data_IF_642434424142
#
_entry.id   IF_642434424142
#
_cell.length_a   1.000
_cell.length_b   1.000
_cell.length_c   1.000
_cell.angle_alpha   90.00
_cell.angle_beta   90.00
_cell.angle_gamma   90.00
#
_symmetry.space_group_name_H-M   'P 1'
#
loop_
_entity.id
_entity.type
_entity.pdbx_description
1 polymer ?
#
# COMPACT_ATOMS: atom_id res chain seq x y z
N UNK A 1 0.98 -38.92 -42.07
CA UNK A 1 -0.10 -39.00 -40.76
C UNK A 1 0.06 -37.52 -40.65
N UNK A 2 -0.75 -36.67 -40.14
CA UNK A 2 -0.77 -35.38 -40.00
C UNK A 2 -0.93 -34.98 -37.89
N UNK A 3 0.53 -34.65 -37.02
CA UNK A 3 0.22 -34.81 -36.14
C UNK A 3 -0.51 -33.32 -35.73
N UNK A 4 -1.95 -33.26 -35.78
CA UNK A 4 -3.07 -32.53 -35.05
C UNK A 4 -2.48 -32.38 -33.72
N UNK A 5 -1.51 -30.82 -33.73
CA UNK A 5 -1.58 -30.67 -32.34
C UNK A 5 -2.49 -29.46 -32.16
N UNK A 6 -3.17 -30.19 -30.88
CA UNK A 6 -4.16 -28.76 -30.17
C UNK A 6 -4.06 -27.66 -30.51
N UNK A 7 -4.00 -26.57 -31.00
CA UNK A 7 -4.18 -25.77 -30.91
C UNK A 7 -4.90 -24.94 -29.51
N UNK A 8 -3.39 -25.00 -28.67
CA UNK A 8 -3.58 -24.45 -27.53
C UNK A 8 -3.59 -23.13 -27.40
N UNK A 9 -4.51 -22.30 -27.63
CA UNK A 9 -5.45 -20.89 -27.19
C UNK A 9 -4.32 -19.97 -26.87
N UNK A 10 -4.08 -19.20 -28.21
CA UNK A 10 -3.48 -17.54 -28.63
C UNK A 10 -4.26 -16.58 -27.60
N UNK A 11 -4.64 -17.31 -26.35
CA UNK A 11 -5.16 -15.85 -24.87
C UNK A 11 -5.34 -16.63 -23.74
N UNK A 12 -3.84 -16.77 -23.11
CA UNK A 12 -3.71 -17.40 -22.05
C UNK A 12 -2.73 -16.52 -21.42
N UNK A 13 -2.94 -15.39 -20.45
CA UNK A 13 -2.71 -14.64 -19.34
C UNK A 13 -1.35 -14.84 -18.89
N UNK A 14 -0.80 -14.06 -18.68
CA UNK A 14 0.87 -14.21 -18.57
C UNK A 14 1.25 -13.54 -17.43
N UNK A 15 0.79 -15.12 -16.09
CA UNK A 15 1.40 -14.62 -15.04
C UNK A 15 2.41 -14.45 -14.96
N UNK A 16 3.37 -14.14 -13.85
CA UNK A 16 5.13 -14.16 -13.54
C UNK A 16 5.52 -14.91 -13.43
N UNK A 17 6.78 -15.74 -14.04
CA UNK A 17 6.96 -17.02 -13.39
C UNK A 17 7.51 -17.23 -12.05
N UNK A 18 7.79 -16.00 -11.26
CA UNK A 18 8.06 -15.75 -10.00
C UNK A 18 6.64 -15.86 -9.31
N UNK A 19 5.40 -15.86 -9.84
CA UNK A 19 4.62 -15.52 -8.84
C UNK A 19 3.05 -16.61 -9.31
N UNK A 20 2.27 -16.80 -8.51
CA UNK A 20 1.14 -17.53 -9.00
C UNK A 20 -0.23 -16.98 -8.73
N UNK A 21 -0.77 -17.07 -9.97
CA UNK A 21 -1.89 -16.21 -10.16
C UNK A 21 -3.23 -17.49 -9.80
N UNK A 22 -4.05 -16.83 -8.89
CA UNK A 22 -5.17 -17.30 -8.70
C UNK A 22 -6.49 -16.39 -9.46
N UNK A 23 -6.83 -16.93 -10.70
CA UNK A 23 -7.89 -16.12 -11.22
C UNK A 23 -9.61 -15.78 -10.76
N UNK A 24 -9.40 -17.48 -9.96
CA UNK A 24 -11.04 -17.49 -9.35
C UNK A 24 -11.27 -16.57 -8.03
N UNK A 25 -10.17 -16.26 -7.43
CA UNK A 25 -9.78 -15.27 -6.57
C UNK A 25 -9.49 -14.21 -6.94
N UNK A 26 -9.06 -14.00 -7.86
CA UNK A 26 -8.22 -12.55 -8.48
C UNK A 26 -6.97 -12.55 -7.47
N UNK A 27 -6.19 -13.35 -7.25
CA UNK A 27 -5.40 -12.87 -6.08
C UNK A 27 -3.63 -13.27 -7.24
N UNK A 28 -2.61 -12.95 -6.85
CA UNK A 28 -1.68 -13.02 -7.12
C UNK A 28 -0.35 -13.09 -6.00
N UNK A 29 0.00 -14.25 -5.59
CA UNK A 29 1.18 -14.78 -4.52
C UNK A 29 3.07 -14.63 -5.31
N UNK A 30 3.34 -13.90 -4.96
CA UNK A 30 4.77 -13.81 -5.41
C UNK A 30 5.56 -13.60 -4.18
N UNK A 31 5.69 -14.26 -2.77
CA UNK A 31 6.05 -14.57 -2.16
C UNK A 31 7.39 -15.33 -1.74
N UNK A 32 8.78 -14.97 -1.28
CA UNK A 32 9.92 -15.51 -0.85
C UNK A 32 10.75 -15.61 -2.00
N UNK A 33 10.50 -14.38 -3.23
CA UNK A 33 11.36 -15.10 -4.56
C UNK A 33 12.61 -13.81 -4.55
N UNK A 34 12.84 -13.42 -3.21
CA UNK A 34 13.61 -12.09 -3.16
C UNK A 34 14.04 -11.08 -4.02
N UNK A 35 12.38 -10.51 -4.79
CA UNK A 35 12.28 -9.38 -5.14
C UNK A 35 12.73 -8.29 -4.59
N UNK A 36 13.29 -7.32 -5.94
CA UNK A 36 13.46 -6.14 -5.57
C UNK A 36 12.68 -4.77 -5.92
N UNK A 37 11.76 -5.66 -6.68
CA UNK A 37 10.62 -4.67 -7.33
C UNK A 37 9.53 -5.72 -7.82
N UNK A 38 8.17 -5.24 -7.87
CA UNK A 38 7.35 -6.03 -8.16
C UNK A 38 7.31 -5.97 -9.79
N UNK A 39 6.89 -7.35 -9.99
CA UNK A 39 6.85 -7.68 -11.48
C UNK A 39 6.23 -6.85 -12.37
N UNK A 40 6.22 -5.95 -13.66
CA UNK A 40 5.58 -5.44 -14.47
C UNK A 40 4.63 -6.02 -15.24
N UNK A 41 4.80 -7.32 -15.27
CA UNK A 41 3.16 -8.07 -15.88
C UNK A 41 2.14 -8.30 -14.95
N UNK A 42 2.45 -8.21 -13.36
CA UNK A 42 0.96 -7.87 -12.71
C UNK A 42 -0.25 -6.85 -13.21
N UNK A 43 0.53 -5.82 -13.33
CA UNK A 43 0.13 -4.49 -14.46
C UNK A 43 -0.75 -5.12 -15.52
N UNK A 44 0.30 -6.05 -16.41
CA UNK A 44 -0.20 -6.58 -17.61
C UNK A 44 -1.47 -7.69 -17.14
N UNK A 45 -1.54 -8.43 -16.01
CA UNK A 45 -2.73 -8.81 -15.51
C UNK A 45 -4.25 -7.73 -14.96
N UNK A 46 -3.72 -6.55 -15.61
CA UNK A 46 -4.96 -5.81 -15.76
C UNK A 46 -6.22 -6.25 -16.31
N UNK A 47 -7.25 -5.47 -16.38
CA UNK A 47 -8.35 -5.87 -16.39
C UNK A 47 -9.11 -6.56 -17.52
N UNK A 48 -8.18 -6.67 -18.63
CA UNK A 48 -8.45 -7.93 -19.75
C UNK A 48 -8.43 -9.31 -19.12
N UNK A 49 -7.23 -9.42 -18.06
CA UNK A 49 -6.86 -10.84 -17.49
C UNK A 49 -8.22 -11.41 -16.50
N UNK A 50 -9.02 -10.43 -15.97
CA UNK A 50 -10.02 -10.80 -15.23
C UNK A 50 -11.66 -10.41 -15.85
N UNK A 51 -11.72 -9.47 -17.24
CA UNK A 51 -12.82 -9.49 -18.01
C UNK A 51 -13.52 -10.41 -18.31
N UNK A 52 -14.64 -10.09 -17.79
CA UNK A 52 -16.16 -11.61 -17.86
C UNK A 52 -15.89 -11.91 -16.13
N UNK A 53 -15.07 -11.69 -15.12
CA UNK A 53 -15.29 -11.52 -13.73
C UNK A 53 -15.67 -10.18 -12.59
N UNK A 54 -15.65 -9.25 -13.65
CA UNK A 54 -16.61 -8.15 -13.09
C UNK A 54 -15.81 -7.32 -12.05
N UNK A 55 -14.67 -7.31 -11.37
CA UNK A 55 -13.87 -6.60 -10.74
C UNK A 55 -12.26 -6.41 -11.17
N UNK A 56 -11.40 -6.14 -11.01
CA UNK A 56 -9.75 -6.02 -11.42
C UNK A 56 -9.58 -6.81 -10.04
N UNK A 57 -7.84 -7.30 -9.90
CA UNK A 57 -6.76 -7.61 -8.67
C UNK A 57 -7.60 -7.62 -7.42
N UNK A 58 -8.23 -8.65 -6.24
CA UNK A 58 -8.54 -7.74 -5.06
C UNK A 58 -7.06 -8.56 -4.24
N UNK A 59 -6.26 -9.51 -4.56
CA UNK A 59 -5.51 -9.73 -3.21
C UNK A 59 -3.82 -10.16 -4.13
N UNK A 60 -3.09 -9.39 -3.12
CA UNK A 60 -1.77 -9.26 -3.58
C UNK A 60 -0.65 -9.35 -2.51
N UNK A 61 -0.12 -10.72 -2.64
CA UNK A 61 0.89 -11.32 -1.62
C UNK A 61 2.12 -11.28 -2.06
N UNK A 62 3.08 -10.01 -1.39
CA UNK A 62 4.68 -9.72 -2.17
C UNK A 62 5.33 -10.02 -0.50
N UNK A 63 5.13 -10.65 0.63
CA UNK A 63 5.68 -10.52 2.08
C UNK A 63 6.72 -11.71 1.34
N UNK A 64 8.14 -10.85 2.72
CA UNK A 64 9.18 -12.10 2.70
C UNK A 64 9.67 -11.79 1.17
N UNK A 65 10.18 -10.53 0.74
CA UNK A 65 11.21 -9.86 -0.33
C UNK A 65 12.07 -8.65 -0.21
N UNK A 66 12.75 -8.50 -0.93
CA UNK A 66 13.61 -7.48 -0.72
C UNK A 66 13.43 -6.20 -1.39
N UNK A 67 12.38 -6.11 -1.25
CA UNK A 67 11.39 -4.70 -1.52
C UNK A 67 11.92 -3.59 -0.82
N UNK A 68 12.66 -2.49 -1.37
CA UNK A 68 12.86 -1.27 -0.66
C UNK A 68 12.17 0.15 -0.56
N UNK A 69 11.27 -0.02 -1.65
CA UNK A 69 10.85 0.95 -2.44
C UNK A 69 9.19 0.27 -3.08
N UNK A 70 8.22 0.97 -3.12
CA UNK A 70 7.11 0.80 -3.99
C UNK A 70 6.84 2.06 -4.34
N UNK A 71 6.61 2.28 -6.20
CA UNK A 71 5.88 3.06 -6.45
C UNK A 71 4.66 3.34 -6.05
N UNK A 72 3.79 4.54 -6.14
CA UNK A 72 2.48 4.20 -5.33
C UNK A 72 1.65 3.63 -6.57
N UNK A 73 0.95 2.03 -6.11
CA UNK A 73 0.27 1.65 -6.98
C UNK A 73 -0.94 1.79 -7.81
N UNK A 74 -0.98 2.98 -8.23
CA UNK A 74 -1.93 3.21 -9.06
C UNK A 74 -3.14 2.79 -9.69
N UNK A 75 -2.27 1.24 -10.26
CA UNK A 75 -3.00 0.45 -11.16
C UNK A 75 -3.81 -0.64 -9.86
N UNK A 76 -3.35 -0.52 -8.62
CA UNK A 76 -4.07 -1.31 -7.36
C UNK A 76 -5.53 -0.88 -7.25
N UNK A 77 -6.49 -0.13 -7.83
CA UNK A 77 -7.35 0.02 -7.37
C UNK A 77 -8.98 -0.27 -6.78
N UNK A 78 -8.55 -1.85 -7.35
CA UNK A 78 -9.35 -2.93 -6.59
C UNK A 78 -8.99 -3.55 -5.69
N UNK A 79 -8.12 -3.46 -5.39
CA UNK A 79 -7.55 -4.19 -4.09
C UNK A 79 -7.95 -4.33 -2.69
N UNK A 80 -8.57 -5.23 -1.79
CA UNK A 80 -8.84 -5.69 -1.24
C UNK A 80 -7.86 -6.02 0.13
N UNK A 81 -6.86 -6.83 -0.70
CA UNK A 81 -5.83 -7.45 0.59
C UNK A 81 -4.35 -7.27 -0.12
N UNK A 82 -3.57 -6.29 1.04
CA UNK A 82 -1.88 -6.84 0.57
C UNK A 82 -1.23 -6.94 1.63
N UNK A 83 -0.28 -7.75 0.97
CA UNK A 83 0.38 -7.73 2.67
C UNK A 83 2.00 -7.63 1.83
N UNK A 84 2.81 -7.06 2.67
CA UNK A 84 3.97 -6.65 2.26
C UNK A 84 5.02 -6.92 3.13
N UNK A 85 4.52 -7.84 4.42
CA UNK A 85 5.54 -7.85 5.20
C UNK A 85 6.64 -8.26 5.66
N UNK A 86 7.43 -8.45 5.87
CA UNK A 86 9.33 -9.05 6.17
C UNK A 86 10.27 -8.51 4.48
N UNK A 87 9.66 -7.00 4.42
CA UNK A 87 10.21 -6.80 3.24
C UNK A 87 11.23 -5.41 3.66
N UNK A 88 12.35 -5.00 3.59
CA UNK A 88 13.25 -4.34 4.51
C UNK A 88 13.12 -2.53 3.89
N UNK A 89 11.49 -1.90 3.72
CA UNK A 89 11.64 -1.06 3.67
C UNK A 89 12.29 0.54 3.83
N UNK A 90 13.18 0.79 3.22
CA UNK A 90 13.68 2.25 3.50
C UNK A 90 12.64 3.81 3.44
N UNK A 91 12.69 3.94 5.15
CA UNK A 91 11.72 4.71 4.71
C UNK A 91 12.35 6.44 4.92
N UNK A 92 12.12 6.46 3.78
CA UNK A 92 12.65 7.97 3.26
C UNK A 92 11.68 8.57 2.26
N UNK A 93 11.93 10.08 1.64
CA UNK A 93 11.39 10.83 0.86
C UNK A 93 10.89 9.59 -0.69
N UNK A 94 11.96 8.76 -0.93
CA UNK A 94 11.54 8.07 -2.33
C UNK A 94 10.01 6.94 -1.71
N UNK A 95 10.15 6.65 -0.61
CA UNK A 95 8.77 5.94 0.12
C UNK A 95 7.57 6.95 0.66
N UNK A 96 7.39 7.99 0.31
CA UNK A 96 6.39 8.78 0.37
C UNK A 96 5.24 8.49 -0.39
N UNK A 97 5.32 7.85 -1.94
CA UNK A 97 4.28 7.83 -2.62
C UNK A 97 3.25 6.29 -1.87
N UNK A 98 4.34 5.30 -1.21
CA UNK A 98 3.70 4.09 -0.37
C UNK A 98 2.84 4.61 0.54
N UNK A 99 3.81 5.43 1.68
CA UNK A 99 3.26 5.93 2.64
C UNK A 99 1.86 6.39 2.83
N UNK A 100 1.89 7.72 1.00
CA UNK A 100 0.61 7.84 1.26
C UNK A 100 -0.43 7.29 0.76
N UNK A 101 -0.26 6.00 0.01
CA UNK A 101 -1.47 5.08 -0.67
C UNK A 101 -1.99 4.32 0.60
N UNK A 102 -0.70 3.76 1.58
CA UNK A 102 -1.64 3.44 2.60
C UNK A 102 -2.29 4.11 3.80
N UNK A 103 -1.83 5.40 3.57
CA UNK A 103 -2.60 6.01 4.44
C UNK A 103 -4.36 6.54 4.38
N UNK A 104 -4.31 6.32 2.76
CA UNK A 104 -5.62 6.83 1.85
C UNK A 104 -6.65 5.32 2.10
N UNK A 105 -5.78 3.83 2.40
CA UNK A 105 -6.37 3.05 2.65
C UNK A 105 -6.91 2.73 4.06
N UNK A 106 -7.97 1.74 4.35
CA UNK A 106 -8.66 1.45 5.35
C UNK A 106 -8.53 0.09 5.74
N UNK A 107 -7.18 -0.58 5.02
CA UNK A 107 -6.79 -1.73 5.20
C UNK A 107 -5.68 -2.57 6.32
N UNK A 108 -5.30 -3.20 6.64
CA UNK A 108 -4.47 -4.02 7.64
C UNK A 108 -2.99 -3.86 6.96
N UNK A 109 -2.43 -3.58 6.80
CA UNK A 109 -1.12 -3.95 5.75
C UNK A 109 0.07 -3.59 6.33
N UNK A 110 0.61 -5.23 6.09
CA UNK A 110 1.94 -5.17 6.98
C UNK A 110 3.16 -4.76 6.14
N UNK A 111 3.41 -3.61 6.39
CA UNK A 111 4.51 -2.83 5.86
C UNK A 111 5.25 -2.21 7.26
N UNK A 112 6.30 -2.33 7.01
CA UNK A 112 7.47 -1.94 8.41
C UNK A 112 8.97 -1.23 8.22
N UNK A 113 9.21 -0.22 8.50
CA UNK A 113 10.67 0.50 8.29
C UNK A 113 11.55 -0.41 8.38
N UNK A 114 12.37 -0.96 8.14
CA UNK A 114 13.93 -1.53 8.19
C UNK A 114 14.59 -0.67 8.25
N UNK A 115 14.76 0.82 7.83
CA UNK A 115 15.72 1.95 8.00
C UNK A 115 14.79 2.99 7.94
N UNK A 116 14.92 4.05 8.13
CA UNK A 116 16.38 4.55 9.01
C UNK A 116 16.17 4.05 11.02
N UNK A 117 17.12 3.86 11.59
CA UNK A 117 17.37 3.35 12.59
C UNK A 117 16.08 3.71 13.78
N UNK A 118 16.18 5.26 13.30
CA UNK A 118 14.92 6.19 14.19
C UNK A 118 13.30 5.76 14.02
N UNK A 119 12.92 5.29 13.03
CA UNK A 119 11.75 4.61 12.50
C UNK A 119 12.12 3.18 12.73
N UNK A 120 12.70 2.16 12.70
CA UNK A 120 13.38 1.04 12.64
C UNK A 120 12.19 0.29 13.27
N UNK A 121 11.06 -1.06 12.44
CA UNK A 121 10.37 -1.79 13.80
C UNK A 121 8.66 -1.16 12.96
N UNK A 122 8.78 0.30 12.90
CA UNK A 122 7.57 1.46 12.78
C UNK A 122 6.97 1.12 11.61
N UNK A 123 5.22 0.89 11.78
CA UNK A 123 4.51 1.01 10.02
C UNK A 123 4.62 1.72 9.83
N UNK A 124 4.98 1.42 8.25
CA UNK A 124 5.02 2.65 7.49
C UNK A 124 4.33 3.85 7.21
N UNK A 125 3.05 3.18 7.84
CA UNK A 125 1.74 4.32 8.06
C UNK A 125 1.88 5.37 9.09
N UNK A 126 2.37 4.69 9.96
CA UNK A 126 2.63 5.36 11.44
C UNK A 126 4.15 6.59 11.44
N UNK A 127 4.85 5.84 10.72
CA UNK A 127 6.17 6.54 10.50
C UNK A 127 6.37 7.79 10.07
N UNK A 128 5.03 8.96 10.34
CA UNK A 128 5.07 9.78 9.29
C UNK A 128 6.35 11.15 9.97
N UNK A 129 6.24 11.11 10.75
CA UNK A 129 7.68 11.76 11.43
C UNK A 129 8.72 12.32 10.15
N UNK A 130 9.57 11.01 9.77
CA UNK A 130 10.35 10.88 8.60
C UNK A 130 9.86 11.51 7.22
N UNK A 131 8.51 11.86 7.18
CA UNK A 131 7.83 12.00 5.75
C UNK A 131 7.55 12.98 5.97
N UNK A 132 7.21 13.97 6.90
CA UNK A 132 7.14 15.36 6.88
C UNK A 132 7.69 16.57 6.64
N UNK A 133 8.98 16.22 6.15
CA UNK A 133 10.62 16.68 6.18
C UNK A 133 10.63 16.33 4.79
N UNK A 134 9.82 15.66 3.61
CA UNK A 134 10.26 15.39 2.36
C UNK A 134 9.16 16.72 1.55
N UNK A 135 9.77 16.89 0.04
CA UNK A 135 9.40 17.83 -0.64
C UNK A 135 7.84 17.25 -0.95
N UNK A 136 7.06 18.18 -0.84
CA UNK A 136 5.75 17.83 -1.88
C UNK A 136 5.04 17.29 -0.45
N UNK A 137 4.90 17.14 0.96
CA UNK A 137 4.36 16.52 2.08
C UNK A 137 3.07 17.22 1.90
N UNK A 138 2.04 16.55 2.12
CA UNK A 138 0.81 17.44 2.23
C UNK A 138 0.08 16.06 3.72
N UNK A 139 0.48 17.59 4.74
CA UNK A 139 -0.33 17.27 5.79
C UNK A 139 -1.71 17.04 5.84
N UNK A 140 -2.03 15.90 5.90
CA UNK A 140 -3.83 15.94 5.89
C UNK A 140 -4.15 16.44 7.79
N UNK A 141 -4.77 17.92 7.98
CA UNK A 141 -5.09 18.19 9.19
C UNK A 141 -5.66 17.21 10.07
N UNK A 142 -5.56 16.78 11.04
CA UNK A 142 -6.10 16.30 11.56
C UNK A 142 -7.21 17.61 12.20
N UNK A 143 -8.60 17.16 12.32
CA UNK A 143 -9.65 17.54 12.97
C UNK A 143 -9.30 17.75 13.88
N UNK A 144 -9.22 19.25 14.02
CA UNK A 144 -8.89 19.82 15.46
C UNK A 144 -10.29 19.90 16.00
N UNK A 145 -9.85 18.93 17.07
CA UNK A 145 -10.78 19.08 18.14
C UNK A 145 -11.24 20.31 18.86
N UNK A 146 -12.02 20.56 19.00
CA UNK A 146 -12.49 22.09 19.46
C UNK A 146 -11.70 21.82 21.37
N UNK A 147 -10.97 22.48 21.49
CA UNK A 147 -10.80 23.31 22.90
C UNK A 147 -11.84 23.70 23.58
N UNK A 148 -12.73 23.16 23.86
CA UNK A 148 -13.57 23.87 25.06
C UNK A 148 -12.75 24.99 25.67
N UNK A 149 -13.02 25.91 25.02
CA UNK A 149 -12.36 27.36 26.04
C UNK A 149 -13.82 27.16 27.60
N UNK A 150 -12.34 27.25 28.40
CA UNK A 150 -12.58 27.55 29.88
C UNK A 150 -12.67 28.49 30.11
N UNK A 151 -14.08 29.41 29.87
CA UNK A 151 -14.58 30.72 29.93
C UNK A 151 -14.00 31.12 31.33
N UNK A 152 -12.97 31.87 31.38
CA UNK A 152 -12.99 32.48 32.82
C UNK A 152 -14.04 33.42 33.27
N UNK A 153 -14.97 32.89 34.40
CA UNK A 153 -15.81 33.39 34.95
C UNK A 153 -15.30 34.53 35.87
N UNK A 154 -15.17 35.79 35.34
CA UNK A 154 -15.14 37.43 35.95
C UNK A 154 -16.35 37.30 37.28
N UNK A 155 -15.68 37.40 38.55
CA UNK A 155 -16.50 37.44 39.72
C UNK A 155 -16.72 38.98 40.17
N UNK A 156 -17.81 39.17 40.12
CA UNK A 156 -18.38 41.27 40.75
C UNK A 156 -17.95 41.22 41.88
N UNK A 157 -16.58 42.19 42.31
CA UNK A 157 -16.28 42.78 43.60
C UNK A 157 -17.43 43.77 43.65
N UNK A 158 -18.55 43.72 44.30
CA UNK A 158 -19.40 44.41 44.86
C UNK A 158 -18.15 45.06 46.83
N UNK A 159 -18.07 46.49 46.34
CA UNK A 159 -17.51 47.21 47.87
C UNK A 159 -18.18 48.56 48.12
N UNK A 160 -19.03 48.39 49.17
CA UNK A 160 -19.60 49.63 49.97
C UNK A 160 -18.23 50.20 50.69
N UNK A 161 -18.18 51.56 50.28
CA UNK A 161 -18.31 52.24 51.90
C UNK A 161 -17.63 53.84 51.27
#
# INVERSE_FOLDING_TARGET
MMFLSPAWNVAAQRCPQTCVCDNSRRHVTCQHQNLTEVPDTIPEISPRAFSGLGKGLQGLYLQQNQLQSLPAPMWLSGLELIDLSGNPFHCDCQLLPLHRWLTGLNLRVGATCATPPSVRGQKVKAAASVFEACPGWIARKAKRTPTSGVSARRTPIHGWH
#
